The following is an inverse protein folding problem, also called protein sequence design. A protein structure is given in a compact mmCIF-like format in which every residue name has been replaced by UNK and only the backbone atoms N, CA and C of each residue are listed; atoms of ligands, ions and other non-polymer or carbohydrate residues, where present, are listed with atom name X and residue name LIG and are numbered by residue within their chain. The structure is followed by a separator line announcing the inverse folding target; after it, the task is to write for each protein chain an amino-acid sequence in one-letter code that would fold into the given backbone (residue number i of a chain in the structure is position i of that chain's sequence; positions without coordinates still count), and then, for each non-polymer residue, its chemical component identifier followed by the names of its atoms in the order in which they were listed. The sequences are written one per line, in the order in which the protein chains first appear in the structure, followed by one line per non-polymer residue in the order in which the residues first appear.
data_IF_104556507505
#
_entry.id   IF_104556507505
#
_cell.length_a   1.000
_cell.length_b   1.000
_cell.length_c   1.000
_cell.angle_alpha   90.00
_cell.angle_beta   90.00
_cell.angle_gamma   90.00
#
_symmetry.space_group_name_H-M   'P 1'
#
loop_
_entity.id
_entity.type
_entity.pdbx_description
1 polymer ?
#
# COMPACT_ATOMS: atom_id res chain seq x y z
N UNK A 1 0.83 25.05 -20.60
CA UNK A 1 -0.67 25.14 -19.56
C UNK A 1 -0.58 26.54 -18.15
N UNK A 2 -2.05 26.92 -18.34
CA UNK A 2 -1.40 28.14 -17.52
C UNK A 2 -1.35 27.76 -16.04
N UNK A 3 -0.01 27.38 -14.88
CA UNK A 3 -0.18 27.58 -13.72
C UNK A 3 -1.39 27.84 -12.73
N UNK A 4 -2.09 26.71 -12.01
CA UNK A 4 -3.44 26.71 -11.18
C UNK A 4 -3.18 28.08 -10.23
N UNK A 5 -4.03 28.97 -10.10
CA UNK A 5 -3.92 29.72 -9.49
C UNK A 5 -4.53 29.49 -8.07
N UNK A 6 -3.19 29.17 -6.98
CA UNK A 6 -3.59 29.13 -5.62
C UNK A 6 -3.74 30.47 -4.74
N UNK A 7 -4.82 30.55 -3.71
CA UNK A 7 -4.36 31.44 -2.56
C UNK A 7 -2.89 31.76 -2.08
N UNK A 8 -2.35 32.86 -1.65
CA UNK A 8 -1.14 33.18 -1.34
C UNK A 8 -0.67 32.74 0.06
N UNK A 9 -1.79 32.40 0.80
CA UNK A 9 -1.47 31.03 2.22
C UNK A 9 -1.90 29.70 2.32
N UNK A 10 -1.89 28.67 1.07
CA UNK A 10 -2.67 27.93 1.06
C UNK A 10 -1.94 26.98 1.72
N UNK A 11 -2.30 25.62 2.69
CA UNK A 11 -2.27 24.94 3.34
C UNK A 11 -2.63 23.43 2.57
N UNK A 12 -1.73 22.99 2.15
CA UNK A 12 -1.83 21.61 2.02
C UNK A 12 -1.95 20.81 3.17
N UNK A 13 -2.69 20.07 3.31
CA UNK A 13 -3.21 18.65 4.96
C UNK A 13 -2.65 17.46 3.86
N UNK A 14 -1.54 17.05 4.39
CA UNK A 14 -0.96 15.72 3.87
C UNK A 14 -1.85 14.58 3.85
N UNK A 15 -2.46 14.64 4.97
CA UNK A 15 -3.86 13.67 5.27
C UNK A 15 -5.19 13.35 4.59
N UNK A 16 -5.62 14.64 3.94
CA UNK A 16 -6.51 15.22 2.95
C UNK A 16 -5.72 14.72 1.20
N UNK A 17 -4.41 14.92 1.19
CA UNK A 17 -3.98 14.74 0.13
C UNK A 17 -3.40 13.09 -0.31
N UNK A 18 -3.13 12.55 1.23
CA UNK A 18 -3.27 11.26 0.91
C UNK A 18 -4.55 10.13 0.53
N UNK A 19 -5.47 10.56 1.30
CA UNK A 19 -6.80 10.01 1.00
C UNK A 19 -7.29 10.64 -0.69
N UNK A 20 -7.28 11.52 -0.96
CA UNK A 20 -7.04 11.81 -2.60
C UNK A 20 -6.51 11.35 -3.54
N UNK A 21 -4.97 11.09 -3.27
CA UNK A 21 -4.59 10.09 -4.15
C UNK A 21 -4.58 8.87 -3.92
N UNK A 22 -4.97 8.58 -3.30
CA UNK A 22 -5.51 6.97 -2.84
C UNK A 22 -6.93 7.01 -3.40
N UNK A 23 -7.77 7.74 -3.24
CA UNK A 23 -9.03 7.38 -3.99
C UNK A 23 -9.38 7.43 -5.15
N UNK A 24 -8.17 8.14 -5.91
CA UNK A 24 -7.72 8.51 -6.97
C UNK A 24 -7.44 7.40 -8.30
N UNK A 25 -6.18 6.61 -7.08
CA UNK A 25 -5.45 5.38 -7.36
C UNK A 25 -6.82 4.45 -7.35
N UNK A 26 -7.53 4.63 -6.86
CA UNK A 26 -8.28 3.17 -6.80
C UNK A 26 -9.16 3.56 -7.54
N UNK A 27 -9.82 4.52 -8.17
CA UNK A 27 -10.60 4.53 -9.49
C UNK A 27 -9.82 4.58 -10.73
N UNK A 28 -8.73 4.79 -10.95
CA UNK A 28 -8.13 4.38 -12.17
C UNK A 28 -6.90 3.12 -12.14
N UNK A 29 -6.59 2.47 -11.22
CA UNK A 29 -5.95 1.09 -11.12
C UNK A 29 -6.45 -0.16 -11.78
N UNK A 30 -6.72 -0.30 -13.22
CA UNK A 30 -7.18 -1.54 -14.06
C UNK A 30 -7.52 -2.61 -13.97
N UNK A 31 -6.00 -3.21 -13.38
CA UNK A 31 -6.27 -4.56 -12.83
C UNK A 31 -7.14 -5.21 -12.24
N UNK A 32 -8.03 -4.77 -11.45
CA UNK A 32 -8.54 -5.09 -10.45
C UNK A 32 -9.72 -4.15 -10.76
N UNK A 33 -10.11 -3.40 -11.47
CA UNK A 33 -11.24 -2.57 -12.16
C UNK A 33 -12.58 -3.42 -11.42
N UNK A 34 -12.81 -4.70 -12.00
CA UNK A 34 -13.76 -5.43 -12.11
C UNK A 34 -13.86 -6.89 -11.17
N UNK A 35 -12.90 -6.75 -10.32
CA UNK A 35 -12.69 -7.84 -9.61
C UNK A 35 -13.49 -7.97 -7.91
N UNK A 36 -13.58 -9.09 -7.42
CA UNK A 36 -14.55 -8.86 -5.93
C UNK A 36 -13.78 -10.20 -5.79
N UNK A 37 -13.68 -10.12 -4.25
CA UNK A 37 -13.16 -10.76 -3.33
C UNK A 37 -13.92 -11.97 -3.12
N UNK A 38 -13.58 -13.14 -3.03
CA UNK A 38 -14.44 -14.51 -3.14
C UNK A 38 -13.70 -15.30 -1.60
N UNK A 39 -12.74 -15.57 -1.30
CA UNK A 39 -11.97 -15.95 -0.97
C UNK A 39 -10.69 -15.49 0.02
N UNK A 40 -10.41 -15.59 1.57
CA UNK A 40 -9.28 -15.12 2.28
C UNK A 40 -8.73 -16.05 2.53
N UNK A 41 -7.41 -16.36 2.35
CA UNK A 41 -6.37 -17.57 3.02
C UNK A 41 -5.16 -16.87 3.37
N UNK A 42 -5.29 -17.26 4.90
CA UNK A 42 -4.03 -16.76 5.89
C UNK A 42 -3.43 -18.61 6.21
N UNK A 43 -2.02 -18.50 5.93
CA UNK A 43 -1.20 -19.77 6.18
C UNK A 43 -1.60 -20.78 6.25
N UNK A 44 -2.52 -21.40 4.92
CA UNK A 44 -3.06 -22.37 5.06
C UNK A 44 -2.87 -22.70 3.44
N UNK A 45 -2.96 -24.10 2.82
CA UNK A 45 -2.21 -24.59 1.52
C UNK A 45 -3.59 -24.57 0.80
N UNK A 46 -4.23 -24.61 1.57
CA UNK A 46 -6.01 -24.29 0.26
C UNK A 46 -6.60 -24.00 -0.03
N UNK A 47 -6.98 -23.83 -1.32
CA UNK A 47 -7.70 -23.10 -1.90
C UNK A 47 -9.08 -23.83 -2.57
N UNK A 48 -10.45 -22.67 -1.47
CA UNK A 48 -11.78 -23.34 -1.65
C UNK A 48 -12.28 -22.92 -2.88
N UNK A 49 -11.96 -21.69 -3.41
CA UNK A 49 -13.41 -21.42 -4.08
C UNK A 49 -12.53 -22.30 -5.58
N UNK A 50 -12.08 -22.60 -5.90
CA UNK A 50 -10.98 -23.15 -7.37
C UNK A 50 -10.68 -24.59 -7.04
N UNK A 51 -11.39 -24.79 -8.40
CA UNK A 51 -11.58 -26.38 -8.75
C UNK A 51 -10.19 -27.45 -8.25
N UNK A 52 -10.10 -28.14 -7.40
CA UNK A 52 -8.83 -29.09 -7.03
C UNK A 52 -7.73 -29.22 -8.03
N UNK A 53 -7.45 -28.49 -9.03
CA UNK A 53 -6.21 -28.97 -9.69
C UNK A 53 -4.88 -27.11 -9.34
N UNK A 54 -5.49 -26.48 -8.69
CA UNK A 54 -4.80 -24.89 -8.80
C UNK A 54 -4.02 -25.20 -7.13
N UNK A 55 -2.81 -25.61 -7.52
CA UNK A 55 -2.06 -25.95 -6.18
C UNK A 55 -1.62 -24.19 -6.43
N UNK A 56 -1.89 -23.75 -5.47
CA UNK A 56 -0.57 -22.38 -4.88
C UNK A 56 1.10 -22.79 -5.62
N UNK A 57 1.88 -21.56 -6.07
CA UNK A 57 2.73 -21.78 -6.21
C UNK A 57 3.46 -22.43 -5.22
N UNK A 58 4.84 -23.36 -5.66
CA UNK A 58 5.75 -23.83 -4.71
C UNK A 58 6.75 -22.85 -3.95
N UNK A 59 6.78 -22.06 -4.03
CA UNK A 59 6.76 -20.76 -3.10
C UNK A 59 5.75 -20.19 -2.03
N UNK A 60 4.65 -20.61 -1.98
CA UNK A 60 3.49 -20.34 -0.87
C UNK A 60 3.59 -21.07 -0.13
N UNK A 61 3.89 -22.85 -0.42
CA UNK A 61 3.99 -24.05 -0.01
C UNK A 61 5.88 -24.49 0.63
N UNK A 62 6.64 -23.34 0.13
CA UNK A 62 7.96 -23.58 0.51
C UNK A 62 8.30 -23.29 1.82
N UNK A 63 8.82 -24.02 2.48
CA UNK A 63 9.11 -24.73 3.90
C UNK A 63 9.96 -23.53 4.73
N UNK A 64 10.85 -22.31 4.09
CA UNK A 64 11.38 -21.32 4.86
C UNK A 64 10.56 -20.27 5.25
N UNK A 65 9.49 -20.30 5.95
CA UNK A 65 8.31 -19.61 6.74
C UNK A 65 9.53 -19.21 7.92
N UNK A 66 10.24 -18.00 7.72
CA UNK A 66 10.81 -16.85 7.63
C UNK A 66 9.82 -16.40 9.42
N UNK A 67 9.06 -16.63 9.53
CA UNK A 67 8.21 -16.12 10.81
C UNK A 67 7.24 -15.18 10.50
N UNK A 68 7.70 -15.32 8.82
CA UNK A 68 6.62 -14.17 7.96
C UNK A 68 5.21 -14.64 7.64
N UNK A 69 4.01 -14.04 8.00
CA UNK A 69 2.81 -14.48 7.52
C UNK A 69 2.60 -14.62 6.28
N UNK A 70 1.88 -15.11 5.61
CA UNK A 70 1.41 -15.24 4.01
C UNK A 70 -0.27 -15.04 3.91
N UNK A 71 -0.50 -13.93 3.06
CA UNK A 71 -2.00 -14.11 2.85
C UNK A 71 -2.17 -14.04 1.37
N UNK A 72 -3.60 -15.17 0.68
CA UNK A 72 -3.74 -14.99 -0.21
C UNK A 72 -5.31 -14.17 -0.36
N UNK A 73 -5.24 -13.55 -1.55
CA UNK A 73 -6.66 -13.27 -1.67
C UNK A 73 -7.12 -13.54 -2.78
N UNK A 74 -8.55 -14.19 -3.15
CA UNK A 74 -8.76 -14.82 -4.57
C UNK A 74 -9.81 -14.31 -4.73
N UNK A 75 -9.82 -13.42 -6.07
CA UNK A 75 -10.80 -12.14 -6.65
C UNK A 75 -11.38 -12.85 -7.79
N UNK A 76 -13.00 -13.18 -8.07
CA UNK A 76 -13.27 -13.46 -9.04
C UNK A 76 -13.57 -12.00 -9.99
N UNK A 77 -13.19 -11.97 -11.11
CA UNK A 77 -13.59 -11.09 -12.51
C UNK A 77 -14.79 -11.25 -13.53
N UNK A 78 -15.67 -10.40 -13.52
CA UNK A 78 -16.62 -10.50 -14.29
C UNK A 78 -16.84 -9.23 -15.43
N UNK A 79 -16.43 -9.77 -16.34
CA UNK A 79 -15.75 -8.75 -17.78
C UNK A 79 -17.01 -8.22 -18.30
N UNK A 80 -18.30 -9.21 -18.06
CA UNK A 80 -20.04 -8.23 -17.96
C UNK A 80 -19.76 -6.83 -17.27
N UNK A 81 -19.35 -6.80 -16.06
CA UNK A 81 -19.72 -5.97 -15.03
C UNK A 81 -19.35 -4.65 -16.00
N UNK A 82 -20.24 -3.87 -15.81
CA UNK A 82 -20.35 -2.39 -16.09
C UNK A 82 -19.50 -1.24 -15.34
N UNK A 83 -19.84 -1.37 -13.80
CA UNK A 83 -19.62 -0.52 -13.02
C UNK A 83 -18.24 -0.93 -12.27
N UNK A 84 -17.08 -0.04 -11.69
CA UNK A 84 -16.03 -0.46 -11.21
C UNK A 84 -16.55 -0.79 -9.73
N UNK A 85 -15.82 -1.80 -9.40
CA UNK A 85 -15.48 -2.26 -7.88
C UNK A 85 -14.86 -1.28 -7.06
N UNK A 86 -15.80 -0.77 -6.24
CA UNK A 86 -15.59 0.64 -5.40
C UNK A 86 -15.41 -1.00 -3.63
N UNK A 87 -15.08 0.02 -2.66
CA UNK A 87 -14.59 -0.95 -1.55
C UNK A 87 -16.14 -1.55 -0.83
N UNK A 88 -17.28 -0.70 -1.25
CA UNK A 88 -18.34 -0.69 -0.65
C UNK A 88 -19.18 -2.51 -1.39
N UNK A 89 -19.07 -2.58 -2.45
CA UNK A 89 -18.60 -3.97 -3.37
C UNK A 89 -17.79 -4.59 -3.49
N UNK A 90 -16.90 -4.58 -3.25
CA UNK A 90 -15.28 -5.14 -3.01
C UNK A 90 -15.94 -6.87 -3.16
N UNK A 91 -16.34 -6.96 -1.72
CA UNK A 91 -17.13 -8.39 -0.78
C UNK A 91 -17.85 -9.03 -2.49
N UNK A 92 -17.47 -10.24 -2.86
CA UNK A 92 -18.55 -10.86 -3.73
C UNK A 92 -19.83 -11.02 -3.11
N UNK A 93 -21.22 -11.26 -3.92
CA UNK A 93 -22.58 -10.97 -3.37
C UNK A 93 -23.12 -12.61 -2.29
N UNK A 94 -22.37 -13.55 -3.12
CA UNK A 94 -22.54 -14.65 -2.19
C UNK A 94 -21.47 -14.70 -1.06
N UNK A 95 -21.09 -13.99 -1.00
CA UNK A 95 -20.26 -14.06 0.18
C UNK A 95 -18.49 -13.98 -0.05
N UNK A 96 -17.77 -14.01 1.49
CA UNK A 96 -16.26 -14.40 1.00
C UNK A 96 -16.17 -15.61 1.98
N UNK A 97 -15.28 -16.94 1.30
CA UNK A 97 -14.93 -17.68 1.99
C UNK A 97 -13.58 -17.53 3.06
N UNK A 98 -13.65 -18.08 3.98
CA UNK A 98 -12.68 -17.45 5.39
C UNK A 98 -12.29 -19.02 5.74
N UNK A 99 -10.85 -19.08 6.74
CA UNK A 99 -10.56 -20.50 7.33
C UNK A 99 -12.24 -20.30 8.64
N UNK A 100 -12.52 -21.58 9.22
CA UNK A 100 -13.67 -22.03 9.67
C UNK A 100 -12.90 -20.85 10.90
N UNK A 101 -14.70 -20.20 11.29
CA UNK A 101 -14.57 -19.49 12.94
C UNK A 101 -14.07 -17.84 12.76
N UNK A 102 -13.27 -17.67 11.30
CA UNK A 102 -12.88 -16.38 11.21
C UNK A 102 -14.02 -15.83 10.43
N UNK A 103 -14.77 -14.23 10.68
CA UNK A 103 -15.45 -13.58 10.46
C UNK A 103 -14.98 -12.60 9.60
N UNK A 104 -15.24 -11.69 8.35
CA UNK A 104 -14.74 -10.80 7.20
C UNK A 104 -15.25 -9.36 8.05
N UNK A 105 -14.46 -8.87 9.17
CA UNK A 105 -14.76 -7.74 9.23
C UNK A 105 -14.85 -6.48 8.34
N UNK A 106 -15.15 -5.69 8.69
CA UNK A 106 -15.04 -4.17 7.84
C UNK A 106 -13.19 -3.95 7.07
N UNK A 107 -13.26 -3.71 8.38
CA UNK A 107 -11.38 -3.78 8.47
C UNK A 107 -10.39 -4.41 7.93
N UNK A 108 -10.81 -5.85 7.80
CA UNK A 108 -10.05 -6.78 6.82
C UNK A 108 -10.38 -6.78 5.41
N UNK A 109 -11.67 -6.15 5.23
CA UNK A 109 -12.30 -6.15 3.67
C UNK A 109 -11.37 -5.26 3.48
N UNK A 110 -11.17 -3.80 4.26
CA UNK A 110 -10.54 -2.73 3.88
C UNK A 110 -9.41 -2.83 3.73
N UNK A 111 -8.58 -4.00 4.67
CA UNK A 111 -7.13 -4.25 3.96
C UNK A 111 -6.99 -5.15 2.88
N UNK A 112 -7.58 -5.99 2.54
CA UNK A 112 -7.81 -6.54 1.33
C UNK A 112 -7.95 -5.66 0.06
N UNK A 113 -8.66 -4.74 -0.06
CA UNK A 113 -9.31 -3.91 -0.94
C UNK A 113 -8.13 -2.89 -1.39
N UNK A 114 -7.26 -1.90 -0.57
CA UNK A 114 -6.21 -1.37 -0.27
C UNK A 114 -4.31 -2.36 -0.65
N UNK A 115 -4.74 -3.65 -0.25
CA UNK A 115 -3.60 -4.32 -0.59
C UNK A 115 -3.84 -5.05 -2.09
N UNK A 116 -4.56 -5.19 -2.27
CA UNK A 116 -5.21 -5.19 -3.89
C UNK A 116 -4.93 -4.15 -4.97
N UNK A 117 -5.43 -2.93 -4.14
CA UNK A 117 -5.30 -1.66 -5.12
C UNK A 117 -4.22 -1.29 -5.48
N UNK A 118 -3.49 -1.22 -4.10
CA UNK A 118 -2.03 -0.22 -4.06
C UNK A 118 -0.90 -2.07 -4.95
N UNK A 119 -1.39 -2.89 -5.01
CA UNK A 119 -0.48 -3.59 -5.70
C UNK A 119 0.75 -3.42 -6.46
N UNK A 120 1.75 -3.42 -6.16
CA UNK A 120 3.06 -3.07 -6.81
C UNK A 120 3.29 -1.23 -7.35
N UNK A 121 2.09 -0.30 -6.46
CA UNK A 121 1.92 0.92 -7.04
C UNK A 121 3.07 1.81 -6.00
N UNK A 122 4.10 1.15 -5.20
CA UNK A 122 4.43 2.38 -4.43
C UNK A 122 5.09 3.60 -5.29
N UNK A 123 6.33 2.98 -5.87
CA UNK A 123 6.79 4.19 -6.74
C UNK A 123 6.02 5.56 -7.43
N UNK A 124 5.25 4.48 -8.16
CA UNK A 124 3.87 5.23 -8.70
C UNK A 124 3.11 6.43 -8.04
N UNK A 125 2.71 5.43 -6.68
CA UNK A 125 2.49 6.60 -5.42
C UNK A 125 3.18 7.60 -4.67
N UNK A 126 4.40 7.72 -4.43
CA UNK A 126 4.98 8.06 -4.42
C UNK A 126 5.01 9.57 -5.23
N UNK A 127 5.73 9.12 -6.16
CA UNK A 127 5.57 9.97 -7.51
C UNK A 127 4.87 10.84 -7.64
N UNK A 128 3.61 10.57 -7.85
CA UNK A 128 2.08 11.70 -7.90
C UNK A 128 2.20 12.56 -6.83
N UNK A 129 2.51 11.72 -5.60
CA UNK A 129 2.62 12.83 -4.47
C UNK A 129 3.77 14.18 -4.49
N UNK A 130 4.81 13.86 -4.90
CA UNK A 130 5.93 14.77 -5.19
C UNK A 130 5.36 15.73 -6.21
N UNK A 131 4.65 14.82 -7.85
CA UNK A 131 4.20 15.56 -8.59
C UNK A 131 3.28 16.80 -8.41
N UNK A 132 2.40 16.35 -7.50
CA UNK A 132 1.57 17.59 -6.43
C UNK A 132 2.25 18.71 -5.37
N UNK A 133 3.54 18.31 -4.68
CA UNK A 133 4.00 19.22 -3.99
C UNK A 133 5.18 20.12 -5.21
N UNK A 134 5.70 19.87 -6.27
CA UNK A 134 6.19 20.04 -7.35
C UNK A 134 5.34 21.40 -8.09
N UNK A 135 3.86 21.35 -7.63
CA UNK A 135 3.49 22.10 -8.81
C UNK A 135 2.70 23.36 -7.88
N UNK A 136 2.85 23.23 -6.64
CA UNK A 136 2.52 24.57 -5.39
C UNK A 136 3.62 24.99 -5.56
N UNK A 137 2.97 26.26 -5.48
CA UNK A 137 3.79 27.44 -5.40
C UNK A 137 4.42 27.19 -4.37
N UNK A 138 6.08 28.34 -4.24
CA UNK A 138 6.55 29.23 -3.02
C UNK A 138 5.93 29.16 -1.36
N UNK A 139 5.05 30.07 -2.26
CA UNK A 139 4.16 30.82 -1.04
C UNK A 139 3.21 29.31 -0.33
N UNK A 140 3.27 28.43 -1.22
CA UNK A 140 2.33 27.34 -0.20
C UNK A 140 2.97 26.68 1.16
N UNK A 141 2.47 26.26 2.07
CA UNK A 141 2.92 25.54 3.05
C UNK A 141 1.86 23.89 3.12
N UNK A 142 3.08 22.99 2.78
CA UNK A 142 2.73 21.41 3.90
C UNK A 142 2.07 21.58 5.16
N UNK A 143 0.85 20.99 5.59
CA UNK A 143 0.90 20.39 6.95
C UNK A 143 0.71 18.98 7.52
N UNK A 144 1.72 18.55 7.69
CA UNK A 144 1.76 16.93 8.21
C UNK A 144 1.04 16.90 10.04
N UNK A 145 0.36 16.23 9.68
CA UNK A 145 -0.27 15.86 11.28
C UNK A 145 -0.37 14.45 11.51
N UNK A 146 0.24 14.03 12.35
CA UNK A 146 0.89 12.68 12.98
C UNK A 146 -0.72 12.31 13.56
N UNK A 147 -0.40 10.97 13.89
CA UNK A 147 -1.56 10.17 15.05
C UNK A 147 -1.00 10.36 16.42
N UNK A 148 0.13 10.55 16.44
CA UNK A 148 0.24 11.13 17.96
C UNK A 148 0.11 12.59 18.47
N UNK A 149 -0.04 13.40 17.36
CA UNK A 149 -0.71 14.66 17.98
C UNK A 149 0.49 15.75 17.78
N UNK A 150 1.46 15.10 17.14
CA UNK A 150 2.81 15.98 16.37
C UNK A 150 2.04 16.63 15.08
N UNK A 151 2.82 17.74 14.69
CA UNK A 151 2.49 18.82 14.20
C UNK A 151 3.34 19.21 13.39
N UNK A 152 3.72 19.48 12.28
CA UNK A 152 4.82 19.81 11.09
C UNK A 152 4.15 20.86 9.81
N UNK A 153 4.79 21.61 9.93
CA UNK A 153 4.33 23.12 8.91
C UNK A 153 5.46 23.09 7.92
N UNK A 154 5.67 22.96 6.56
CA UNK A 154 7.04 23.58 6.00
C UNK A 154 6.62 24.21 4.80
N UNK A 155 7.79 24.08 3.86
CA UNK A 155 7.65 24.45 2.31
C UNK A 155 7.74 23.28 1.93
N UNK A 156 6.24 23.24 0.74
CA UNK A 156 6.69 22.16 -0.94
C UNK A 156 7.80 21.98 -1.27
N UNK A 157 8.96 22.40 -0.50
CA UNK A 157 10.41 22.25 -1.42
C UNK A 157 11.08 21.56 -0.10
N UNK A 158 10.94 21.80 0.80
CA UNK A 158 11.41 20.63 1.82
C UNK A 158 11.05 18.97 2.19
N UNK A 159 10.80 18.44 0.87
CA UNK A 159 10.36 17.14 0.70
C UNK A 159 11.53 16.62 0.08
N UNK A 160 11.48 15.04 0.18
CA UNK A 160 12.67 14.26 -0.23
C UNK A 160 12.44 12.90 -0.37
N UNK A 161 12.39 12.33 -1.59
CA UNK A 161 11.99 11.04 -1.75
C UNK A 161 13.09 10.51 -1.27
N UNK A 162 12.83 9.23 -0.22
CA UNK A 162 13.72 8.09 0.25
C UNK A 162 13.56 6.64 -0.25
N UNK A 163 14.38 5.95 -0.30
CA UNK A 163 14.62 4.83 -0.68
C UNK A 163 15.03 4.24 0.28
N UNK A 164 14.31 2.14 0.41
CA UNK A 164 15.06 1.30 1.18
C UNK A 164 14.59 -0.23 1.38
N UNK A 165 15.35 -0.35 1.67
CA UNK A 165 14.90 -2.23 1.87
C UNK A 165 13.97 -2.39 3.37
N UNK A 166 13.04 -2.92 2.33
CA UNK A 166 12.22 -3.75 3.76
C UNK A 166 12.07 -5.17 3.50
N UNK A 167 11.65 -5.73 4.66
CA UNK A 167 10.94 -6.88 4.34
C UNK A 167 9.50 -7.18 5.04
N UNK A 168 8.51 -7.45 4.18
CA UNK A 168 7.13 -7.17 4.10
C UNK A 168 6.44 -8.16 5.91
N UNK A 169 5.92 -7.29 6.76
CA UNK A 169 5.21 -7.87 7.65
C UNK A 169 4.25 -9.50 7.21
N UNK A 170 3.68 -9.16 5.79
CA UNK A 170 2.93 -10.33 5.36
C UNK A 170 3.35 -10.41 4.18
N UNK A 171 3.75 -11.61 3.44
CA UNK A 171 3.61 -11.99 1.92
C UNK A 171 2.20 -11.93 1.53
N UNK A 172 2.12 -11.28 0.01
CA UNK A 172 0.91 -11.28 -0.32
C UNK A 172 0.80 -11.99 -1.91
N UNK A 173 -0.27 -13.31 -1.77
CA UNK A 173 -0.91 -13.79 -3.35
C UNK A 173 -1.84 -12.93 -3.25
N UNK A 174 -1.97 -12.19 -4.56
CA UNK A 174 -3.53 -11.88 -4.99
C UNK A 174 -3.47 -13.15 -6.55
N UNK A 175 -5.07 -13.78 -6.57
CA UNK A 175 -5.21 -14.55 -7.45
C UNK A 175 -6.76 -14.06 -8.20
N UNK A 176 -6.35 -12.98 -9.28
CA UNK A 176 -7.58 -12.95 -10.26
C UNK A 176 -7.74 -14.11 -10.93
N UNK A 177 -9.52 -14.85 -10.96
CA UNK A 177 -10.00 -15.49 -12.10
C UNK A 177 -11.59 -15.35 -12.73
N UNK A 178 -11.09 -15.86 -14.31
CA UNK A 178 -12.45 -15.43 -14.96
C UNK A 178 -13.36 -16.77 -15.35
N UNK A 179 -14.50 -16.82 -15.00
CA UNK A 179 -15.08 -18.35 -15.87
C UNK A 179 -15.49 -17.50 -17.30
N UNK A 180 -14.72 -18.63 -18.23
CA UNK A 180 -14.92 -18.39 -19.50
C UNK A 180 -16.16 -18.95 -20.38
N UNK A 181 -15.94 -20.29 -19.95
CA UNK A 181 -16.69 -21.61 -20.82
C UNK A 181 -17.13 -22.08 -19.93
N UNK A 182 -17.78 -21.86 -18.39
CA UNK A 182 -18.28 -22.57 -17.63
C UNK A 182 -17.44 -23.08 -16.57
N UNK A 183 -17.81 -23.78 -15.39
CA UNK A 183 -16.78 -23.69 -14.01
C UNK A 183 -15.26 -24.91 -14.20
N UNK A 184 -15.59 -25.05 -15.91
CA UNK A 184 -14.34 -26.20 -15.81
C UNK A 184 -12.86 -25.12 -16.83
N UNK A 185 -12.88 -24.12 -17.62
CA UNK A 185 -12.55 -23.46 -17.99
C UNK A 185 -12.43 -21.99 -17.57
N UNK A 186 -11.15 -21.93 -16.89
CA UNK A 186 -11.06 -20.28 -15.80
C UNK A 186 -9.34 -20.13 -16.22
N UNK A 187 -9.80 -18.40 -16.70
CA UNK A 187 -8.44 -17.95 -17.13
C UNK A 187 -8.00 -17.42 -15.99
N UNK A 188 -6.90 -17.26 -15.09
CA UNK A 188 -6.58 -16.75 -14.03
C UNK A 188 -5.19 -15.99 -14.48
N UNK A 189 -5.16 -14.83 -13.41
CA UNK A 189 -3.30 -14.23 -13.45
C UNK A 189 -3.25 -14.52 -11.96
N UNK A 190 -1.82 -13.73 -11.81
CA UNK A 190 -1.03 -13.99 -10.37
C UNK A 190 -0.40 -12.79 -10.42
N UNK A 191 -0.55 -12.36 -9.08
CA UNK A 191 0.51 -11.28 -8.44
C UNK A 191 1.04 -11.90 -7.04
N UNK A 192 1.91 -11.06 -7.18
CA UNK A 192 2.96 -12.01 -5.37
C UNK A 192 3.73 -10.43 -5.34
N UNK A 193 3.95 -10.09 -3.67
CA UNK A 193 4.35 -9.19 -3.36
C UNK A 193 4.87 -9.44 -1.64
N UNK A 194 6.41 -9.26 -1.41
CA UNK A 194 6.95 -9.43 -0.09
C UNK A 194 7.51 -10.81 -0.06
N UNK A 195 7.35 -11.66 -0.93
CA UNK A 195 7.80 -13.10 -0.65
C UNK A 195 9.57 -12.99 -0.60
N UNK A 196 10.23 -14.17 -0.23
CA UNK A 196 11.24 -14.48 -0.15
C UNK A 196 13.45 -13.54 -0.23
N UNK A 197 12.68 -12.08 -0.67
CA UNK A 197 13.68 -11.32 -0.37
C UNK A 197 13.08 -9.68 -0.08
N UNK A 198 14.01 -9.19 0.25
CA UNK A 198 14.05 -7.64 1.13
C UNK A 198 13.23 -6.82 -0.31
N UNK A 199 12.64 -6.29 -0.27
CA UNK A 199 11.70 -5.51 -1.62
C UNK A 199 12.64 -3.87 -1.47
N UNK A 200 13.09 -3.31 -2.29
CA UNK A 200 12.92 -1.59 -2.56
C UNK A 200 11.51 -1.06 -1.85
N UNK A 201 11.71 -0.20 -1.06
CA UNK A 201 10.71 0.23 -0.58
C UNK A 201 10.59 1.83 -0.38
N UNK A 202 9.98 3.07 -1.19
CA UNK A 202 9.80 4.50 -1.59
C UNK A 202 8.66 4.80 -0.59
N UNK A 203 8.87 5.90 -0.25
CA UNK A 203 8.40 6.96 0.61
C UNK A 203 9.15 8.32 0.30
N UNK A 204 8.53 9.52 1.61
CA UNK A 204 8.44 10.55 0.92
C UNK A 204 9.42 10.97 2.36
N UNK A 205 9.75 11.53 2.95
CA UNK A 205 10.04 12.32 4.31
C UNK A 205 9.75 13.86 3.58
N UNK A 206 9.00 14.53 4.97
CA UNK A 206 8.54 15.91 4.83
C UNK A 206 8.83 17.02 6.03
N UNK A 207 9.85 17.71 5.80
CA UNK A 207 10.17 18.82 6.37
C UNK A 207 11.94 18.73 6.42
N UNK A 208 12.60 19.69 7.34
CA UNK A 208 14.05 20.00 7.27
C UNK A 208 14.53 19.19 8.39
N UNK A 209 15.31 18.71 8.16
CA UNK A 209 16.08 17.91 9.33
C UNK A 209 16.47 18.75 10.20
N UNK A 210 16.58 18.57 11.12
CA UNK A 210 17.05 19.17 12.38
C UNK A 210 17.91 18.69 13.21
N UNK A 211 18.24 17.82 13.49
CA UNK A 211 19.64 17.01 13.83
C UNK A 211 19.55 16.22 12.87
N UNK A 212 21.05 15.44 12.65
CA UNK A 212 21.61 14.32 12.22
C UNK A 212 21.29 12.77 13.13
N UNK A 213 20.97 12.61 14.20
CA UNK A 213 20.56 11.80 15.14
C UNK A 213 19.14 11.49 14.49
N UNK A 214 18.82 10.11 14.50
CA UNK A 214 17.58 9.85 13.80
C UNK A 214 16.72 10.39 14.78
N UNK A 215 16.81 10.17 16.30
CA UNK A 215 16.08 10.39 17.27
C UNK A 215 15.32 11.46 17.59
N UNK A 216 16.14 12.48 17.35
CA UNK A 216 15.90 13.76 17.42
C UNK A 216 15.05 14.13 16.13
N UNK A 217 15.05 13.48 14.98
CA UNK A 217 14.45 13.36 13.80
C UNK A 217 12.63 14.30 13.59
N UNK A 218 12.98 15.37 13.69
CA UNK A 218 11.23 15.81 13.20
C UNK A 218 10.24 15.78 12.31
N UNK A 219 11.26 15.24 10.85
CA UNK A 219 10.88 14.85 9.72
C UNK A 219 9.23 13.79 9.73
N UNK A 220 8.68 13.86 8.86
CA UNK A 220 7.12 13.19 8.92
C UNK A 220 7.68 12.17 7.92
N UNK A 221 7.51 10.95 7.95
CA UNK A 221 7.29 9.81 6.54
C UNK A 221 6.07 10.18 6.30
N UNK A 222 5.19 10.12 4.96
CA UNK A 222 4.49 9.79 4.27
C UNK A 222 4.25 8.41 3.33
N UNK A 223 4.14 7.66 3.93
CA UNK A 223 3.98 6.01 3.28
C UNK A 223 2.76 5.73 2.67
N UNK A 224 2.16 6.04 1.53
CA UNK A 224 0.93 5.77 0.67
C UNK A 224 1.32 4.36 0.34
N UNK A 225 1.91 3.67 -0.06
CA UNK A 225 1.98 1.93 -0.58
C UNK A 225 1.72 1.05 0.95
N UNK A 226 1.99 1.78 2.03
CA UNK A 226 2.33 0.58 3.68
C UNK A 226 1.20 -0.61 3.74
N UNK A 227 0.11 -0.37 3.02
CA UNK A 227 -0.82 -1.60 2.72
C UNK A 227 0.06 -2.80 1.57
N UNK A 228 0.37 -2.67 1.11
CA UNK A 228 1.48 -3.37 0.18
C UNK A 228 2.13 -4.57 0.88
N UNK A 229 2.43 -4.06 1.81
CA UNK A 229 3.20 -4.76 3.03
C UNK A 229 2.76 -5.60 4.41
N UNK A 230 1.53 -4.98 4.22
CA UNK A 230 0.26 -5.58 5.38
C UNK A 230 0.54 -4.34 6.39
N UNK A 231 1.04 -3.40 6.52
CA UNK A 231 1.05 -2.51 7.70
C UNK A 231 0.13 -1.59 7.42
N UNK A 232 -0.38 -1.00 8.52
CA UNK A 232 -1.42 0.71 8.50
C UNK A 232 -0.51 1.51 9.16
N UNK A 233 -0.92 2.77 9.08
CA UNK A 233 -0.71 4.22 9.86
C UNK A 233 -1.00 3.95 11.03
N UNK A 234 -0.60 4.17 12.25
CA UNK A 234 -1.07 3.85 13.35
C UNK A 234 -2.45 4.60 14.15
N UNK A 235 -2.79 5.68 12.98
CA UNK A 235 -4.39 5.46 13.89
C UNK A 235 -5.45 4.68 12.64
N UNK A 236 -4.82 3.77 11.87
CA UNK A 236 -5.14 2.81 11.16
C UNK A 236 -5.43 2.83 9.71
N UNK A 237 -4.89 4.16 9.13
CA UNK A 237 -5.22 4.27 8.06
C UNK A 237 -4.22 3.10 7.20
N UNK A 238 -4.87 3.51 5.78
CA UNK A 238 -4.05 2.58 4.78
C UNK A 238 -2.65 2.88 4.26
N UNK A 239 -2.09 4.78 4.90
CA UNK A 239 -1.18 4.46 4.22
C UNK A 239 -0.12 5.54 5.81
N UNK A 240 0.74 5.36 6.39
CA UNK A 240 1.26 6.39 7.19
C UNK A 240 1.73 7.61 7.07
N UNK A 241 1.68 8.68 8.31
CA UNK A 241 2.01 9.67 8.17
C UNK A 241 2.35 9.91 9.46
N UNK A 242 4.08 9.71 10.03
CA UNK A 242 4.33 9.39 11.35
C UNK A 242 5.88 9.96 10.96
N UNK A 243 6.72 9.99 12.43
CA UNK A 243 7.59 10.80 12.74
C UNK A 243 8.83 9.42 11.98
N UNK A 244 9.71 10.00 11.71
CA UNK A 244 11.07 8.87 11.04
C UNK A 244 11.62 8.11 11.73
N UNK A 245 11.94 8.53 13.10
CA UNK A 245 11.93 7.73 14.70
C UNK A 245 10.98 6.87 14.53
N UNK A 246 9.91 6.55 14.39
CA UNK A 246 8.90 5.98 14.78
C UNK A 246 8.58 4.56 13.81
N UNK A 247 8.87 5.31 12.62
CA UNK A 247 8.94 4.48 11.16
C UNK A 247 10.05 3.15 11.57
N UNK A 248 11.19 3.54 11.65
CA UNK A 248 12.16 2.47 11.58
C UNK A 248 11.98 1.96 13.25
N UNK A 249 11.25 1.61 14.10
CA UNK A 249 11.27 0.54 15.19
C UNK A 249 9.87 0.12 14.69
N UNK A 250 9.15 0.08 13.87
CA UNK A 250 8.48 -0.90 13.07
C UNK A 250 9.31 -2.16 12.62
N UNK A 251 9.21 -3.43 13.48
CA UNK A 251 10.05 -4.16 13.42
C UNK A 251 10.08 -4.92 11.74
N UNK A 252 9.96 -4.53 10.93
CA UNK A 252 9.37 -4.67 9.50
C UNK A 252 10.33 -3.74 8.78
N UNK A 253 10.63 -2.32 9.38
CA UNK A 253 11.52 -1.63 8.53
C UNK A 253 13.11 -1.84 9.30
N UNK A 254 13.37 -3.34 9.29
CA UNK A 254 14.79 -3.78 9.40
C UNK A 254 14.99 -3.44 7.78
N UNK A 255 15.96 -2.00 7.74
CA UNK A 255 16.93 -2.09 7.13
C UNK A 255 17.76 -2.61 7.46
N UNK A 256 18.07 -3.38 6.63
CA UNK A 256 19.73 -4.74 6.09
C UNK A 256 20.90 -3.78 7.21
N UNK A 257 21.20 -4.07 8.22
CA UNK A 257 22.65 -3.25 8.26
C UNK A 257 23.95 -3.34 7.49
N UNK A 258 23.46 -4.21 6.47
CA UNK A 258 24.85 -4.22 5.60
C UNK A 258 24.79 -3.05 4.48
N UNK A 259 24.03 -2.16 4.46
CA UNK A 259 23.90 -1.11 3.44
C UNK A 259 23.74 0.58 4.37
N UNK A 260 25.00 0.77 5.11
CA UNK A 260 25.21 2.14 6.26
C UNK A 260 24.98 3.25 4.73
N UNK A 261 25.46 3.02 3.52
CA UNK A 261 25.70 3.86 2.17
C UNK A 261 24.40 4.28 2.09
N UNK A 262 23.05 4.94 3.32
CA UNK A 262 22.36 6.05 2.10
C UNK A 262 22.54 7.47 1.49
N UNK A 263 22.75 6.76 0.07
CA UNK A 263 22.69 8.03 -0.59
C UNK A 263 21.73 9.08 -0.74
N UNK A 264 22.43 9.94 0.02
CA UNK A 264 21.82 11.22 -0.73
C UNK A 264 21.61 11.69 -1.47
N UNK A 265 20.73 11.28 -2.94
CA UNK A 265 20.33 11.99 -3.90
C UNK A 265 19.30 13.30 -3.36
N UNK A 266 19.78 14.44 -3.46
CA UNK A 266 18.81 14.93 -4.10
C UNK A 266 18.07 15.12 -5.78
N UNK A 267 17.39 15.04 -5.62
CA UNK A 267 17.00 14.63 -7.36
C UNK A 267 16.84 16.71 -7.31
N UNK A 268 17.93 16.96 -8.63
CA UNK A 268 18.18 18.43 -8.57
C UNK A 268 17.22 18.55 -10.33
#
# INVERSE_FOLDING_TARGET
MSSPDFPADFVLDLHDLAAIILDCHARSEERFAKSQLVEVIADSDDIQTLPGRIAFLPEWSAAERQGQKRLAYVLRRDSKQKLRVTFENFAHRDGVKLQQGVELTRRALESAYWRCKTYDSGFMLAYVAQRVFESLPPTARLRARTSSGYELICSPTDVMVMEMQVLPHQACYIVTYEEVLGPQMIEWERHQSGFLQPMPWVYLFVGNPVSTDPEDDTRVALDLALMQIGGRGRANEPFALERGRRLSRKKSYRASRRNRGIWWRRAR
#
